data_IF_812616209767
#
_entry.id   IF_812616209767
#
_cell.length_a   1.000
_cell.length_b   1.000
_cell.length_c   1.000
_cell.angle_alpha   90.00
_cell.angle_beta   90.00
_cell.angle_gamma   90.00
#
_symmetry.space_group_name_H-M   'P 1'
#
loop_
_entity.id
_entity.type
_entity.pdbx_description
1 polymer ?
#
# COMPACT_ATOMS: atom_id res chain seq x y z
N UNK A 1 -41.55 -2.29 40.10
CA UNK A 1 -40.16 -1.70 40.88
C UNK A 1 -39.77 -3.04 41.32
N UNK A 2 -38.24 -2.72 40.94
CA UNK A 2 -37.46 -2.54 41.38
C UNK A 2 -36.30 -3.89 42.23
N UNK A 3 -34.81 -4.01 41.92
CA UNK A 3 -33.91 -3.48 40.88
C UNK A 3 -33.04 -4.72 40.59
N UNK A 4 -32.22 -5.12 40.00
CA UNK A 4 -31.23 -5.71 39.55
C UNK A 4 -29.88 -4.76 39.89
N UNK A 5 -29.28 -5.28 40.79
CA UNK A 5 -27.92 -4.31 41.02
C UNK A 5 -26.79 -5.73 41.25
N UNK A 6 -26.11 -5.94 40.42
CA UNK A 6 -24.66 -6.50 40.40
C UNK A 6 -23.79 -5.66 39.84
N UNK A 7 -23.46 -4.22 39.54
CA UNK A 7 -22.14 -4.11 39.43
C UNK A 7 -20.82 -4.11 40.27
N UNK A 8 -19.63 -4.42 40.13
CA UNK A 8 -18.62 -4.97 40.03
C UNK A 8 -17.75 -4.31 41.26
N UNK A 9 -17.17 -5.14 41.88
CA UNK A 9 -16.39 -4.62 43.25
C UNK A 9 -14.89 -4.91 42.71
N UNK A 10 -13.94 -3.30 43.51
CA UNK A 10 -12.65 -3.03 43.09
C UNK A 10 -11.72 -4.20 43.52
N UNK A 11 -10.92 -4.91 42.93
CA UNK A 11 -10.01 -6.03 43.55
C UNK A 11 -8.72 -4.78 44.04
N UNK A 12 -8.52 -4.85 45.36
CA UNK A 12 -7.82 -4.50 46.25
C UNK A 12 -6.55 -5.31 46.34
N UNK A 13 -5.64 -5.37 46.12
CA UNK A 13 -4.03 -5.99 47.02
C UNK A 13 -2.26 -5.82 45.98
N UNK A 14 -2.17 -5.16 46.21
CA UNK A 14 -0.61 -5.25 46.94
C UNK A 14 -0.22 -5.83 46.66
N UNK A 15 0.72 -5.07 45.81
CA UNK A 15 2.46 -5.54 45.65
C UNK A 15 3.43 -5.63 46.89
N UNK A 16 3.82 -7.11 46.95
CA UNK A 16 4.56 -7.40 47.90
C UNK A 16 5.75 -7.48 47.08
N UNK A 17 7.25 -6.87 47.22
CA UNK A 17 9.00 -7.12 47.13
C UNK A 17 9.03 -8.50 47.04
N UNK A 18 9.98 -8.16 45.45
CA UNK A 18 10.76 -9.55 45.50
C UNK A 18 11.92 -8.64 45.13
N UNK A 19 13.05 -8.62 45.58
CA UNK A 19 14.77 -8.15 44.91
C UNK A 19 15.07 -8.79 43.91
N UNK A 20 15.16 -8.43 43.10
CA UNK A 20 16.35 -8.62 41.84
C UNK A 20 16.26 -7.56 40.68
N UNK A 21 17.70 -6.93 41.25
CA UNK A 21 17.62 -5.56 40.41
C UNK A 21 17.21 -6.42 38.72
N UNK A 22 16.84 -5.48 37.95
CA UNK A 22 16.93 -5.57 36.46
C UNK A 22 17.77 -5.68 35.57
N UNK A 23 18.04 -6.55 34.62
CA UNK A 23 19.47 -7.18 33.70
C UNK A 23 19.72 -5.65 33.10
N UNK A 24 20.73 -5.22 32.70
CA UNK A 24 21.26 -4.27 31.86
C UNK A 24 20.95 -4.20 30.41
N UNK A 25 19.83 -2.73 30.44
CA UNK A 25 19.58 -2.63 28.92
C UNK A 25 20.71 -2.86 28.12
N UNK A 26 20.39 -3.82 27.12
CA UNK A 26 21.77 -3.48 25.44
C UNK A 26 21.53 -2.18 25.05
N UNK A 27 22.87 -1.46 24.73
CA UNK A 27 23.08 -0.97 24.66
C UNK A 27 22.09 -0.07 23.52
N UNK A 28 21.92 1.77 23.00
CA UNK A 28 21.43 1.52 21.94
C UNK A 28 22.19 1.35 20.79
N UNK A 29 21.80 0.06 19.61
CA UNK A 29 22.52 -0.08 18.65
C UNK A 29 22.92 0.91 17.51
N UNK A 30 23.76 1.58 17.34
CA UNK A 30 24.05 2.62 16.92
C UNK A 30 23.71 2.56 15.58
N UNK A 31 22.47 3.54 15.15
CA UNK A 31 21.79 3.25 13.67
C UNK A 31 23.29 3.72 12.65
N UNK A 32 23.95 3.19 12.45
CA UNK A 32 24.37 3.29 11.11
C UNK A 32 23.42 3.45 10.20
N UNK A 33 23.61 4.91 9.99
CA UNK A 33 23.37 5.49 8.60
C UNK A 33 23.97 4.65 7.59
N UNK A 34 22.92 3.82 7.29
CA UNK A 34 23.60 3.21 6.26
C UNK A 34 22.91 3.97 5.05
N UNK A 35 24.02 4.76 4.43
CA UNK A 35 24.18 5.57 3.13
C UNK A 35 24.02 4.55 1.88
N UNK A 36 22.70 4.36 2.08
CA UNK A 36 22.17 3.28 0.92
C UNK A 36 21.68 4.39 -0.13
N UNK A 37 22.37 5.00 -1.09
CA UNK A 37 23.03 5.10 -2.33
C UNK A 37 22.34 4.07 -3.30
N UNK A 38 20.46 4.35 -2.75
CA UNK A 38 19.97 3.07 -3.59
C UNK A 38 19.47 4.63 -4.11
N UNK A 39 20.20 4.41 -5.56
CA UNK A 39 19.56 4.96 -6.89
C UNK A 39 18.07 4.65 -7.36
N UNK A 40 17.56 4.09 -6.36
CA UNK A 40 16.12 4.22 -6.33
C UNK A 40 15.76 5.80 -7.54
N UNK A 41 15.40 4.79 -8.96
CA UNK A 41 14.66 5.73 -9.84
C UNK A 41 13.85 6.52 -9.41
N UNK A 42 13.70 7.15 -8.23
CA UNK A 42 12.29 7.68 -8.27
C UNK A 42 11.65 8.42 -9.37
N UNK A 43 10.57 7.77 -9.68
CA UNK A 43 9.64 7.75 -10.89
C UNK A 43 8.79 8.93 -10.73
N UNK A 44 9.20 9.90 -11.44
CA UNK A 44 8.93 11.51 -11.14
C UNK A 44 7.07 11.19 -11.68
N UNK A 45 6.28 10.50 -11.10
CA UNK A 45 5.15 10.64 -11.70
C UNK A 45 4.08 12.14 -11.52
N UNK A 46 4.56 13.19 -11.06
CA UNK A 46 4.12 14.53 -10.83
C UNK A 46 4.45 15.20 -11.84
N UNK A 47 5.30 14.99 -13.31
CA UNK A 47 5.90 15.20 -14.54
C UNK A 47 5.06 14.24 -15.17
N UNK A 48 3.94 13.54 -14.98
CA UNK A 48 2.59 13.27 -15.93
C UNK A 48 1.99 14.32 -16.04
N UNK A 49 2.08 14.61 -17.50
CA UNK A 49 1.10 15.66 -18.42
C UNK A 49 -0.44 15.78 -17.70
N UNK A 50 -0.94 16.96 -17.08
CA UNK A 50 -1.99 16.78 -16.48
C UNK A 50 -2.70 16.00 -15.10
N UNK A 51 -1.39 15.12 -14.60
CA UNK A 51 -1.61 14.56 -13.48
C UNK A 51 -2.11 15.29 -12.43
N UNK A 52 -3.23 14.91 -11.72
CA UNK A 52 -3.60 15.28 -10.72
C UNK A 52 -4.00 14.38 -9.15
N UNK A 53 -3.43 13.49 -9.16
CA UNK A 53 -2.99 12.31 -8.26
C UNK A 53 -2.77 10.99 -8.57
N UNK A 54 -1.73 10.33 -8.44
CA UNK A 54 -0.96 9.35 -8.09
C UNK A 54 -0.60 8.66 -6.98
N UNK A 55 -0.61 7.32 -6.70
CA UNK A 55 0.16 6.43 -6.03
C UNK A 55 0.55 4.98 -6.35
N UNK A 56 1.54 4.60 -5.67
CA UNK A 56 2.07 3.36 -5.86
C UNK A 56 1.87 2.52 -4.76
N UNK A 57 1.68 0.77 -5.84
CA UNK A 57 1.23 -0.33 -4.28
C UNK A 57 2.58 -1.28 -4.91
N UNK A 58 2.46 -2.08 -3.85
CA UNK A 58 3.04 -3.58 -4.60
C UNK A 58 2.30 -4.20 -5.00
N UNK A 59 2.90 -4.90 -6.31
CA UNK A 59 1.15 -5.96 -7.18
C UNK A 59 1.47 -6.93 -6.24
N UNK A 60 2.59 -7.68 -5.34
CA UNK A 60 2.09 -8.75 -4.66
C UNK A 60 0.74 -8.93 -3.60
N UNK A 61 0.98 -7.73 -2.87
CA UNK A 61 0.16 -7.90 -1.96
C UNK A 61 -0.77 -6.84 -1.70
N UNK A 62 -0.52 -5.57 -2.60
CA UNK A 62 -1.15 -4.43 -2.41
C UNK A 62 -1.25 -3.44 -1.54
N UNK A 63 0.41 -3.61 -0.61
CA UNK A 63 1.32 -2.80 0.45
C UNK A 63 1.05 -1.58 -0.28
N UNK A 64 0.94 -0.50 0.68
CA UNK A 64 1.28 0.94 -0.04
C UNK A 64 2.34 1.34 -0.42
N UNK A 65 3.18 1.22 -1.79
CA UNK A 65 4.42 2.29 -1.08
C UNK A 65 4.67 3.52 -1.14
N UNK A 66 3.65 4.18 -1.89
CA UNK A 66 3.81 5.55 -1.93
C UNK A 66 1.75 5.86 -1.76
N UNK A 67 1.93 6.71 -0.86
CA UNK A 67 0.31 7.16 -0.29
C UNK A 67 -0.56 7.82 -1.41
N UNK A 68 -1.85 7.81 -1.27
CA UNK A 68 -2.47 8.55 -2.47
C UNK A 68 -2.44 10.20 -2.57
N UNK A 69 -1.56 10.75 -3.79
CA UNK A 69 -1.40 12.01 -3.57
C UNK A 69 -3.00 12.91 -4.32
N UNK A 70 -2.80 14.37 -4.15
CA UNK A 70 -3.91 15.63 -5.20
C UNK A 70 -5.44 14.47 -4.46
N UNK A 71 -5.64 14.84 -6.50
CA UNK A 71 -6.86 14.00 -5.80
C UNK A 71 -7.56 12.96 -6.00
N UNK A 72 -6.48 12.08 -5.91
CA UNK A 72 -6.56 10.10 -5.52
C UNK A 72 -6.85 10.16 -4.33
N UNK A 73 -7.78 9.69 -4.30
CA UNK A 73 -8.35 8.52 -3.02
C UNK A 73 -8.39 7.09 -2.52
N UNK A 74 -7.48 7.14 -1.69
CA UNK A 74 -7.31 5.30 -1.08
C UNK A 74 -8.57 4.35 -1.51
N UNK A 75 -9.84 4.58 -1.98
CA UNK A 75 -10.57 4.34 -2.02
C UNK A 75 -10.46 3.85 -3.83
N UNK A 76 -9.95 4.61 -4.90
CA UNK A 76 -9.51 4.76 -5.96
C UNK A 76 -8.26 3.70 -6.32
N UNK A 77 -7.59 3.83 -5.04
CA UNK A 77 -6.41 2.80 -5.38
C UNK A 77 -6.79 1.97 -4.95
N UNK A 78 -8.01 1.43 -4.08
CA UNK A 78 -8.22 -0.05 -3.87
C UNK A 78 -9.08 -0.46 -5.04
N UNK A 79 -9.64 -0.15 -5.56
CA UNK A 79 -10.59 -0.48 -6.90
C UNK A 79 -9.59 -0.48 -7.80
N UNK A 80 -8.75 0.22 -8.10
CA UNK A 80 -7.52 -0.12 -9.36
C UNK A 80 -6.89 -1.30 -8.79
N UNK A 81 -6.81 -1.50 -7.83
CA UNK A 81 -5.47 -2.90 -7.10
C UNK A 81 -6.94 -3.85 -7.37
N UNK A 82 -8.04 -3.72 -6.96
CA UNK A 82 -8.94 -5.01 -7.16
C UNK A 82 -9.41 -5.42 -8.71
N UNK A 83 -9.33 -4.24 -9.31
CA UNK A 83 -9.40 -4.59 -11.11
C UNK A 83 -8.08 -4.84 -11.88
N UNK A 84 -7.02 -4.93 -11.44
CA UNK A 84 -6.21 -5.46 -11.84
C UNK A 84 -5.71 -7.11 -11.47
N UNK A 85 -6.25 -7.30 -10.12
CA UNK A 85 -6.09 -8.67 -10.16
C UNK A 85 -6.90 -9.40 -10.70
N UNK A 86 -8.04 -8.88 -10.91
CA UNK A 86 -9.22 -9.43 -11.06
C UNK A 86 -9.74 -9.65 -12.88
N UNK A 87 -8.95 -8.73 -13.27
CA UNK A 87 -8.51 -8.69 -15.15
C UNK A 87 -7.19 -8.81 -15.44
N UNK A 88 -5.93 -9.02 -14.68
CA UNK A 88 -4.70 -9.41 -14.72
C UNK A 88 -4.98 -11.32 -15.11
N UNK A 89 -5.29 -11.45 -13.72
CA UNK A 89 -5.18 -12.72 -13.30
C UNK A 89 -5.95 -13.52 -14.95
N UNK A 90 -6.89 -12.88 -15.04
CA UNK A 90 -8.09 -13.68 -16.85
C UNK A 90 -7.48 -13.50 -18.27
N UNK A 91 -6.20 -12.63 -17.91
CA UNK A 91 -5.74 -12.19 -19.11
C UNK A 91 -4.33 -12.83 -18.99
N UNK A 92 -3.55 -13.07 -17.91
CA UNK A 92 -2.45 -13.74 -18.00
C UNK A 92 -3.03 -15.16 -18.37
N UNK A 93 -2.97 -15.53 -19.97
CA UNK A 93 -3.15 -16.87 -20.54
C UNK A 93 -2.62 -17.94 -20.13
N UNK A 94 -3.29 -19.08 -19.44
CA UNK A 94 -2.35 -20.14 -19.29
C UNK A 94 -2.43 -20.64 -20.62
N UNK A 95 -1.67 -20.38 -21.63
CA UNK A 95 -1.41 -20.76 -22.91
C UNK A 95 -0.12 -21.79 -22.22
N UNK A 96 -0.61 -22.88 -22.16
CA UNK A 96 0.25 -24.40 -21.72
C UNK A 96 1.46 -24.05 -22.65
N UNK A 97 2.57 -23.72 -22.39
CA UNK A 97 3.83 -24.25 -22.94
C UNK A 97 4.55 -23.45 -24.26
N UNK A 98 4.27 -22.05 -24.02
CA UNK A 98 5.26 -21.21 -24.95
C UNK A 98 5.49 -19.59 -24.07
N UNK A 99 6.96 -19.43 -23.50
CA UNK A 99 7.29 -18.53 -22.69
C UNK A 99 7.00 -17.27 -23.26
N UNK A 100 5.57 -16.69 -23.36
CA UNK A 100 5.32 -15.32 -23.77
C UNK A 100 4.86 -14.89 -22.11
N UNK A 101 5.19 -13.77 -21.37
CA UNK A 101 4.55 -13.13 -19.99
C UNK A 101 3.90 -12.15 -20.72
N UNK A 102 2.73 -12.54 -20.87
CA UNK A 102 1.67 -11.64 -21.70
C UNK A 102 0.63 -11.37 -20.45
N UNK A 103 0.83 -10.99 -19.72
CA UNK A 103 -0.25 -10.61 -18.71
C UNK A 103 -0.72 -9.25 -19.06
N UNK A 104 -1.72 -8.90 -18.64
CA UNK A 104 -2.29 -7.33 -18.80
C UNK A 104 -1.57 -6.57 -18.08
N UNK A 105 -0.57 -5.58 -18.80
CA UNK A 105 0.14 -4.38 -18.39
C UNK A 105 -0.02 -3.61 -17.85
N UNK A 106 -1.33 -2.38 -18.88
CA UNK A 106 -2.12 -1.51 -18.55
C UNK A 106 -3.33 -1.57 -18.64
N UNK A 107 -4.11 -0.61 -17.63
CA UNK A 107 -5.15 -0.80 -17.94
C UNK A 107 -5.63 0.85 -17.69
N UNK A 108 -6.65 1.88 -18.52
CA UNK A 108 -6.85 3.08 -18.74
C UNK A 108 -8.67 3.07 -18.72
N UNK A 109 -9.14 3.89 -17.61
CA UNK A 109 -10.57 3.95 -17.50
C UNK A 109 -10.81 5.47 -17.46
N UNK A 110 -11.54 5.36 -18.44
CA UNK A 110 -11.94 7.35 -18.60
C UNK A 110 -13.08 7.33 -17.67
N UNK A 111 -13.69 8.30 -17.14
CA UNK A 111 -14.51 9.15 -16.69
C UNK A 111 -14.87 10.30 -16.54
N UNK A 112 -15.90 10.81 -17.48
CA UNK A 112 -16.81 12.30 -16.89
C UNK A 112 -15.18 13.17 -16.86
N UNK A 113 -14.14 13.52 -17.58
CA UNK A 113 -13.34 14.34 -17.76
C UNK A 113 -12.08 13.94 -17.22
N UNK A 114 -12.10 12.97 -16.62
CA UNK A 114 -10.48 12.18 -15.40
C UNK A 114 -10.52 11.20 -16.56
N UNK A 115 -9.37 10.91 -15.97
CA UNK A 115 -8.67 9.40 -16.94
C UNK A 115 -7.81 8.49 -15.65
N UNK A 116 -7.94 7.69 -15.49
CA UNK A 116 -7.19 6.89 -14.52
C UNK A 116 -6.32 6.13 -15.48
N UNK A 117 -5.22 6.16 -15.50
CA UNK A 117 -3.89 5.17 -15.66
C UNK A 117 -3.48 4.33 -14.76
N UNK A 118 -2.95 3.11 -15.01
CA UNK A 118 -2.98 1.74 -14.10
C UNK A 118 -1.84 1.02 -15.25
N UNK A 119 -0.73 0.76 -14.24
CA UNK A 119 0.46 -0.16 -15.07
C UNK A 119 1.08 -0.42 -13.91
N UNK A 120 1.41 -2.02 -14.43
CA UNK A 120 2.50 -3.00 -13.84
C UNK A 120 3.78 -2.19 -14.17
N UNK A 121 4.61 -2.65 -13.45
CA UNK A 121 6.14 -2.27 -13.44
C UNK A 121 6.72 -3.88 -13.67
N UNK A 122 7.30 -3.97 -14.59
CA UNK A 122 8.01 -5.22 -14.64
C UNK A 122 9.17 -5.19 -13.74
N UNK A 123 9.96 -4.35 -13.95
CA UNK A 123 11.30 -4.52 -13.15
C UNK A 123 11.16 -4.49 -11.52
N UNK A 124 10.39 -3.93 -10.72
CA UNK A 124 10.07 -3.57 -9.64
C UNK A 124 8.76 -4.35 -9.00
N UNK A 125 7.90 -4.55 -9.83
CA UNK A 125 6.74 -5.11 -9.22
C UNK A 125 5.84 -4.56 -9.08
N UNK A 126 5.62 -3.36 -8.92
CA UNK A 126 4.98 -2.01 -7.98
C UNK A 126 3.67 -1.95 -9.82
N UNK A 127 2.45 -1.76 -9.15
CA UNK A 127 1.24 -1.20 -9.33
C UNK A 127 1.53 0.46 -9.50
N UNK A 128 1.28 1.35 -10.67
CA UNK A 128 1.40 2.61 -10.84
C UNK A 128 -0.02 2.95 -10.94
N UNK A 129 -0.45 3.49 -10.08
CA UNK A 129 -2.06 4.19 -10.30
C UNK A 129 -1.72 5.66 -10.80
N UNK A 130 -1.85 6.16 -11.77
CA UNK A 130 -2.35 7.67 -11.76
C UNK A 130 -3.37 8.31 -12.77
N UNK A 131 -3.82 9.69 -11.71
CA UNK A 131 -5.47 9.82 -12.17
C UNK A 131 -4.72 11.88 -12.69
N UNK A 132 -5.60 11.41 -13.69
CA UNK A 132 -5.84 12.93 -15.45
C UNK A 132 -6.67 13.44 -15.25
N UNK A 133 -6.74 14.81 -15.61
CA UNK A 133 -7.95 15.53 -16.52
C UNK A 133 -7.59 14.74 -17.67
N UNK A 134 -8.97 14.52 -18.41
CA UNK A 134 -8.66 13.88 -19.57
C UNK A 134 -9.10 15.60 -20.47
N UNK A 135 -8.03 15.20 -21.19
CA UNK A 135 -7.95 16.71 -22.23
C UNK A 135 -9.94 16.83 -23.55
N UNK A 136 -10.36 18.06 -22.93
CA UNK A 136 -11.86 17.93 -23.90
C UNK A 136 -11.84 17.90 -25.38
#
# INVERSE_FOLDING_TARGET
MMSDPTSPQPATSAAMTNGFPPPPLPPPSSIVNDDDDDDAVELDLDAVPGQIGHAVLRATDGAMMRGPSGCLTERDVQVAYRMMLEIGTLLSGDDGGRGEEGGLRRVTVGFRGVTYAITLGEMDGCLYVVKRRSSP
#
